data_IF_540430423789
#
_entry.id   IF_540430423789
#
_cell.length_a   1.000
_cell.length_b   1.000
_cell.length_c   1.000
_cell.angle_alpha   90.00
_cell.angle_beta   90.00
_cell.angle_gamma   90.00
#
_symmetry.space_group_name_H-M   'P 1'
#
loop_
_entity.id
_entity.type
_entity.pdbx_description
1 polymer ?
#
# COMPACT_ATOMS: atom_id res chain seq x y z
N UNK A 1 18.72 4.99 -13.76
CA UNK A 1 18.06 3.76 -13.10
C UNK A 1 17.03 5.14 -11.71
N UNK A 2 17.62 5.70 -10.97
CA UNK A 2 17.28 6.16 -9.94
C UNK A 2 16.49 7.41 -10.42
N UNK A 3 16.77 8.47 -11.75
CA UNK A 3 16.00 9.43 -12.29
C UNK A 3 14.31 8.85 -12.22
N UNK A 4 14.40 7.39 -13.29
CA UNK A 4 12.91 6.59 -13.79
C UNK A 4 12.25 6.37 -12.60
N UNK A 5 12.70 5.75 -11.18
CA UNK A 5 12.08 4.91 -10.31
C UNK A 5 11.54 6.40 -9.39
N UNK A 6 12.30 7.78 -9.66
CA UNK A 6 11.65 8.85 -8.50
C UNK A 6 10.55 9.52 -9.34
N UNK A 7 10.98 9.74 -10.73
CA UNK A 7 9.70 10.52 -11.79
C UNK A 7 8.33 9.65 -11.33
N UNK A 8 8.78 8.06 -11.36
CA UNK A 8 7.93 6.78 -11.30
C UNK A 8 6.66 7.16 -9.72
N UNK A 9 7.50 7.07 -9.40
CA UNK A 9 6.81 7.48 -7.60
C UNK A 9 6.26 8.82 -7.94
N UNK A 10 6.97 9.96 -7.77
CA UNK A 10 6.56 10.80 -7.89
C UNK A 10 4.96 11.08 -8.51
N UNK A 11 5.06 10.93 -9.71
CA UNK A 11 3.48 10.64 -11.04
C UNK A 11 2.66 10.09 -10.02
N UNK A 12 3.13 8.34 -9.04
CA UNK A 12 2.12 8.56 -8.98
C UNK A 12 1.13 8.82 -7.53
N UNK A 13 2.31 9.26 -6.45
CA UNK A 13 2.04 9.78 -5.45
C UNK A 13 1.09 11.17 -5.54
N UNK A 14 1.77 11.69 -6.51
CA UNK A 14 1.06 13.79 -6.30
C UNK A 14 0.55 13.01 -7.88
N UNK A 15 0.29 12.79 -8.82
CA UNK A 15 -1.14 12.41 -9.65
C UNK A 15 -2.20 13.24 -9.39
N UNK A 16 -2.67 12.52 -8.42
CA UNK A 16 -4.09 12.54 -7.97
C UNK A 16 -3.94 14.05 -7.88
N UNK A 17 -3.43 14.80 -6.73
CA UNK A 17 -3.02 15.90 -6.30
C UNK A 17 -2.75 17.39 -6.99
N UNK A 18 -2.48 16.87 -8.14
CA UNK A 18 -1.76 18.01 -9.06
C UNK A 18 -3.37 17.50 -10.20
N UNK A 19 -3.85 17.01 -9.71
CA UNK A 19 -5.06 16.40 -11.41
C UNK A 19 -4.44 16.12 -12.56
N UNK A 20 -3.55 15.41 -12.24
CA UNK A 20 -3.08 14.58 -13.48
C UNK A 20 -1.74 15.43 -14.45
N UNK A 21 -2.65 15.27 -15.27
CA UNK A 21 -1.60 15.77 -16.70
C UNK A 21 -2.03 17.62 -16.93
N UNK A 22 -2.93 17.70 -15.89
CA UNK A 22 -3.29 19.18 -15.96
C UNK A 22 -1.88 19.96 -15.45
N UNK A 23 -1.40 18.99 -14.63
CA UNK A 23 -0.27 20.12 -13.99
C UNK A 23 1.38 19.92 -14.66
N UNK A 24 1.99 21.13 -15.37
CA UNK A 24 3.07 20.91 -16.26
C UNK A 24 4.26 19.99 -15.05
N UNK A 25 4.03 20.04 -13.88
CA UNK A 25 5.32 19.08 -13.13
C UNK A 25 5.15 17.45 -13.35
N UNK A 26 3.72 17.19 -13.87
CA UNK A 26 3.36 16.01 -14.25
C UNK A 26 4.24 15.70 -14.95
N UNK A 27 3.45 16.61 -16.79
CA UNK A 27 4.02 16.83 -17.58
C UNK A 27 5.63 16.28 -17.74
N UNK A 28 6.43 17.05 -17.49
CA UNK A 28 7.86 17.31 -17.43
C UNK A 28 8.10 15.53 -16.39
N UNK A 29 7.79 15.22 -15.31
CA UNK A 29 7.93 14.03 -14.90
C UNK A 29 7.91 12.85 -15.42
N UNK A 30 6.92 12.86 -16.55
CA UNK A 30 6.42 11.49 -17.07
C UNK A 30 7.74 11.87 -18.78
N UNK A 31 7.80 12.65 -18.88
CA UNK A 31 9.02 12.84 -20.26
C UNK A 31 10.44 13.00 -19.53
N UNK A 32 10.73 12.75 -18.08
CA UNK A 32 11.90 12.23 -17.61
C UNK A 32 11.68 10.85 -17.51
N UNK A 33 10.75 10.44 -16.93
CA UNK A 33 10.50 9.20 -16.51
C UNK A 33 10.63 8.35 -17.86
N UNK A 34 10.10 8.39 -19.20
CA UNK A 34 9.87 7.33 -20.80
C UNK A 34 11.83 7.86 -21.00
N UNK A 35 12.22 9.27 -20.80
CA UNK A 35 13.64 9.20 -21.02
C UNK A 35 14.22 8.34 -20.75
N UNK A 36 14.16 8.52 -19.25
CA UNK A 36 15.22 8.08 -18.54
C UNK A 36 15.56 6.56 -18.51
N UNK A 37 14.02 5.96 -18.97
CA UNK A 37 13.23 4.46 -19.10
C UNK A 37 14.26 3.94 -20.21
N UNK A 38 14.18 4.47 -21.18
CA UNK A 38 14.72 4.44 -23.08
C UNK A 38 16.14 4.11 -22.53
N UNK A 39 16.83 5.57 -22.20
CA UNK A 39 18.17 5.77 -21.37
C UNK A 39 18.88 4.32 -20.78
N UNK A 40 18.26 3.66 -19.63
CA UNK A 40 18.22 2.70 -19.08
C UNK A 40 18.71 1.65 -19.92
N UNK A 41 17.41 0.96 -20.75
CA UNK A 41 17.18 0.40 -21.34
C UNK A 41 18.37 0.05 -22.55
N UNK A 42 18.61 1.07 -23.13
CA UNK A 42 19.64 1.10 -24.06
C UNK A 42 21.05 1.23 -23.38
N UNK A 43 21.56 1.70 -22.60
CA UNK A 43 22.23 1.93 -21.88
C UNK A 43 22.77 0.39 -21.22
N UNK A 44 21.88 -0.39 -20.35
CA UNK A 44 22.09 -1.57 -19.82
C UNK A 44 22.29 -3.15 -21.24
N UNK A 45 21.26 -2.89 -22.73
CA UNK A 45 21.64 -3.84 -23.71
C UNK A 45 23.13 -3.45 -24.50
N UNK A 46 23.78 -2.43 -24.65
CA UNK A 46 24.97 -1.69 -24.98
C UNK A 46 26.37 -2.88 -23.74
N UNK A 47 26.00 -2.72 -22.77
CA UNK A 47 27.09 -2.97 -21.86
C UNK A 47 28.07 -4.19 -21.54
N UNK A 48 28.93 -4.37 -21.71
CA UNK A 48 29.85 -5.58 -21.81
C UNK A 48 29.07 -7.15 -20.58
N UNK A 49 29.26 -6.06 -19.12
CA UNK A 49 28.95 -6.61 -18.17
C UNK A 49 27.20 -5.74 -17.38
N UNK A 50 26.56 -6.30 -18.43
CA UNK A 50 24.98 -5.34 -17.55
C UNK A 50 25.00 -6.36 -16.18
N UNK A 51 24.01 -5.18 -15.45
CA UNK A 51 23.97 -5.27 -14.05
C UNK A 51 22.22 -5.94 -13.86
N UNK A 52 21.88 -5.52 -14.90
CA UNK A 52 20.11 -6.20 -15.26
C UNK A 52 20.15 -6.65 -16.50
N UNK A 53 20.48 -8.46 -16.43
CA UNK A 53 20.28 -8.92 -17.51
C UNK A 53 18.65 -9.01 -17.91
N UNK A 54 18.39 -8.09 -19.05
CA UNK A 54 16.65 -8.49 -19.13
C UNK A 54 16.25 -9.34 -19.92
N UNK A 55 17.28 -10.23 -20.56
CA UNK A 55 16.75 -11.82 -20.56
C UNK A 55 15.73 -12.77 -19.59
N UNK A 56 16.30 -12.48 -17.99
CA UNK A 56 15.53 -12.59 -17.07
C UNK A 56 14.49 -12.65 -17.42
N UNK A 57 14.08 -11.52 -17.49
CA UNK A 57 12.67 -11.33 -17.85
C UNK A 57 11.75 -12.33 -18.39
N UNK A 58 12.09 -13.17 -19.49
CA UNK A 58 11.86 -14.16 -20.21
C UNK A 58 11.25 -15.43 -19.50
N UNK A 59 12.01 -15.51 -18.26
CA UNK A 59 11.73 -16.83 -17.33
C UNK A 59 10.15 -16.74 -17.00
N UNK A 60 10.02 -17.74 -17.08
CA UNK A 60 8.05 -17.83 -16.32
C UNK A 60 8.01 -17.73 -14.94
N UNK A 61 9.10 -18.18 -14.28
CA UNK A 61 8.84 -18.19 -13.18
C UNK A 61 9.41 -16.65 -12.77
N UNK A 62 9.99 -16.24 -13.26
CA UNK A 62 10.72 -14.67 -13.02
C UNK A 62 9.23 -14.27 -13.14
N UNK A 63 8.65 -13.66 -14.50
CA UNK A 63 7.31 -13.37 -14.55
C UNK A 63 6.25 -13.30 -13.54
N UNK A 64 6.17 -14.82 -13.12
CA UNK A 64 5.07 -15.58 -11.98
C UNK A 64 5.45 -14.58 -10.59
N UNK A 65 6.79 -14.69 -10.35
CA UNK A 65 7.14 -13.83 -8.63
C UNK A 65 7.01 -12.68 -8.90
N UNK A 66 7.58 -11.77 -10.12
CA UNK A 66 7.09 -10.32 -10.52
C UNK A 66 5.50 -10.43 -10.55
N UNK A 67 4.64 -11.08 -11.05
CA UNK A 67 2.91 -10.50 -10.46
C UNK A 67 2.85 -11.32 -9.43
N UNK A 68 3.09 -11.95 -8.48
CA UNK A 68 2.79 -12.11 -7.45
C UNK A 68 3.26 -11.21 -6.12
N UNK A 69 4.76 -10.32 -6.53
CA UNK A 69 4.79 -9.79 -5.48
C UNK A 69 3.91 -8.75 -5.84
N UNK A 70 3.84 -8.05 -6.63
CA UNK A 70 2.84 -7.04 -7.69
C UNK A 70 1.81 -6.83 -6.68
N UNK A 71 1.26 -7.57 -7.03
CA UNK A 71 -0.32 -7.96 -5.82
C UNK A 71 -0.12 -8.14 -4.92
N UNK A 72 0.44 -8.93 -3.88
CA UNK A 72 0.96 -8.74 -2.72
C UNK A 72 1.60 -7.25 -2.35
N UNK A 73 1.76 -6.40 -3.17
CA UNK A 73 2.64 -5.09 -2.43
C UNK A 73 1.15 -4.63 -2.50
N UNK A 74 0.43 -4.39 -3.82
CA UNK A 74 -0.83 -3.72 -3.79
C UNK A 74 -1.43 -4.18 -2.16
N UNK A 75 -1.89 -5.29 -2.53
CA UNK A 75 -2.61 -5.57 -1.56
C UNK A 75 -1.68 -4.96 0.02
N UNK A 76 -0.81 -5.04 0.20
CA UNK A 76 0.05 -4.57 1.41
C UNK A 76 -0.13 -2.84 1.36
N UNK A 77 -0.98 -2.20 0.08
CA UNK A 77 -0.64 -0.31 0.47
C UNK A 77 -2.04 -0.59 1.23
N UNK A 78 -3.42 -1.29 1.00
CA UNK A 78 -4.27 -0.93 1.74
C UNK A 78 -4.12 -1.07 3.19
N UNK A 79 -2.85 -1.08 3.78
CA UNK A 79 -2.97 -0.70 5.30
C UNK A 79 -3.12 1.11 5.47
N UNK A 80 -2.71 1.54 4.46
CA UNK A 80 -3.18 3.21 4.14
C UNK A 80 -4.76 3.28 5.02
N UNK A 81 -5.47 2.25 4.87
CA UNK A 81 -6.72 2.22 5.35
C UNK A 81 -7.11 2.28 6.90
N UNK A 82 -5.98 1.43 7.04
CA UNK A 82 -6.06 1.51 8.74
C UNK A 82 -5.37 2.38 9.10
N UNK A 83 -3.89 2.62 8.76
CA UNK A 83 -3.77 4.29 9.38
C UNK A 83 -4.81 5.46 9.85
N UNK A 84 -5.74 5.33 8.37
CA UNK A 84 -6.64 6.40 8.40
C UNK A 84 -7.56 6.24 9.73
N UNK A 85 -8.41 4.92 9.41
CA UNK A 85 -9.14 4.69 10.34
C UNK A 85 -8.74 4.97 12.17
N UNK A 86 -6.84 4.61 12.43
CA UNK A 86 -6.68 4.61 13.65
C UNK A 86 -6.48 6.57 13.71
N UNK A 87 -5.91 6.62 12.83
CA UNK A 87 -5.10 7.99 13.06
C UNK A 87 -6.92 9.15 12.96
N UNK A 88 -7.33 9.14 12.39
CA UNK A 88 -8.75 9.84 12.12
C UNK A 88 -9.92 9.21 12.82
N UNK A 89 -10.20 8.40 12.35
CA UNK A 89 -11.84 7.32 13.24
C UNK A 89 -11.39 7.76 14.53
N UNK A 90 -10.23 7.34 14.88
CA UNK A 90 -10.27 6.73 16.64
C UNK A 90 -9.37 7.78 17.16
N UNK A 91 -9.08 8.97 16.43
CA UNK A 91 -8.64 9.91 16.78
C UNK A 91 -7.23 9.74 17.72
N UNK A 92 -6.57 8.75 17.39
CA UNK A 92 -5.38 8.18 18.12
C UNK A 92 -3.94 9.04 18.04
N UNK A 93 -2.57 9.30 18.57
CA UNK A 93 -2.06 10.10 19.11
C UNK A 93 -0.46 9.03 18.35
N UNK A 94 -0.09 9.73 17.41
CA UNK A 94 1.37 9.27 16.64
C UNK A 94 1.83 8.15 17.31
N UNK A 95 2.17 8.40 18.18
CA UNK A 95 3.02 7.36 19.20
C UNK A 95 1.85 5.94 19.55
N UNK A 96 0.73 5.77 19.71
CA UNK A 96 -0.26 4.80 19.42
C UNK A 96 -0.07 4.22 18.26
N UNK A 97 0.00 4.82 16.51
CA UNK A 97 0.13 4.47 15.59
C UNK A 97 1.20 3.83 15.22
N UNK A 98 2.26 4.31 16.43
CA UNK A 98 3.59 3.77 15.90
C UNK A 98 3.79 2.34 16.34
N UNK A 99 2.93 2.13 18.26
CA UNK A 99 2.80 1.25 18.97
C UNK A 99 2.55 0.15 17.83
N UNK A 100 1.00 0.49 16.68
CA UNK A 100 0.44 -0.82 16.52
C UNK A 100 1.42 -1.33 15.13
N UNK A 101 2.75 -0.40 14.34
CA UNK A 101 3.86 -0.83 13.68
C UNK A 101 4.75 -1.75 14.59
N UNK A 102 4.46 -1.79 15.84
CA UNK A 102 5.27 -3.14 16.28
C UNK A 102 4.79 -4.15 16.72
N UNK A 103 3.70 -4.09 16.74
CA UNK A 103 2.68 -5.68 16.55
C UNK A 103 2.52 -5.80 15.49
N UNK A 104 2.96 -5.32 13.78
CA UNK A 104 3.38 -5.70 12.96
C UNK A 104 4.53 -6.72 12.96
N UNK A 105 6.02 -6.73 13.83
CA UNK A 105 6.92 -7.07 13.18
C UNK A 105 6.36 -8.45 14.16
N UNK A 106 5.57 -8.52 15.29
CA UNK A 106 5.23 -9.62 15.80
C UNK A 106 4.54 -10.71 14.75
N UNK A 107 3.89 -9.89 13.99
CA UNK A 107 2.99 -11.35 13.02
C UNK A 107 3.98 -11.70 12.24
N UNK A 108 4.76 -10.23 11.33
CA UNK A 108 6.08 -11.39 10.42
C UNK A 108 6.71 -12.26 11.34
N UNK A 109 7.33 -12.29 12.71
CA UNK A 109 8.07 -13.36 13.11
C UNK A 109 6.83 -14.79 13.30
N UNK A 110 6.02 -14.33 13.26
CA UNK A 110 4.84 -15.75 13.29
C UNK A 110 4.73 -16.54 11.68
N UNK A 111 4.69 -15.44 10.97
CA UNK A 111 4.74 -15.99 9.44
C UNK A 111 6.01 -16.35 9.43
N UNK A 112 7.13 -15.92 9.54
CA UNK A 112 8.64 -16.42 9.00
C UNK A 112 8.75 -17.94 9.83
N UNK A 113 8.63 -18.04 11.20
CA UNK A 113 8.29 -19.55 11.79
C UNK A 113 7.61 -20.36 11.02
N UNK A 114 6.45 -20.21 10.77
CA UNK A 114 5.22 -20.89 10.00
C UNK A 114 5.62 -20.79 8.60
N UNK A 115 6.32 -20.10 7.84
CA UNK A 115 7.20 -20.50 6.36
C UNK A 115 7.83 -21.32 6.79
N UNK A 116 8.81 -21.10 7.91
CA UNK A 116 9.96 -22.39 7.92
C UNK A 116 9.72 -23.80 8.65
N UNK A 117 8.77 -23.72 9.12
CA UNK A 117 8.31 -24.95 9.55
C UNK A 117 7.47 -25.86 8.36
N UNK A 118 6.31 -25.19 7.72
CA UNK A 118 5.76 -25.65 6.55
C UNK A 118 6.94 -26.40 5.49
N UNK A 119 8.46 -25.37 5.29
CA UNK A 119 9.00 -25.96 3.91
C UNK A 119 9.85 -27.16 4.85
N UNK A 120 10.00 -27.08 6.31
CA UNK A 120 10.67 -28.20 6.88
C UNK A 120 10.01 -29.86 6.60
N UNK A 121 8.59 -29.09 6.60
CA UNK A 121 7.13 -30.71 6.60
C UNK A 121 6.95 -30.99 5.39
N UNK A 122 7.49 -30.27 3.93
CA UNK A 122 7.65 -30.53 2.82
C UNK A 122 6.22 -30.10 2.71
N UNK A 123 5.45 -29.36 2.81
CA UNK A 123 4.36 -28.90 2.56
C UNK A 123 3.90 -28.70 1.15
N UNK A 124 3.27 -28.73 0.16
CA UNK A 124 3.22 -28.50 -0.98
C UNK A 124 2.61 -26.71 -1.08
N UNK A 125 3.38 -26.07 -1.35
CA UNK A 125 3.45 -24.58 -1.87
C UNK A 125 2.06 -24.41 -2.44
N UNK A 126 1.23 -24.44 -2.72
CA UNK A 126 -0.43 -24.22 -2.81
C UNK A 126 -0.96 -24.17 -2.23
N UNK A 127 -1.14 -25.22 -0.56
CA UNK A 127 -1.77 -24.76 0.38
C UNK A 127 -1.13 -23.55 1.46
N UNK A 128 0.24 -23.67 1.25
CA UNK A 128 0.85 -22.67 2.14
C UNK A 128 0.09 -20.86 1.26
N UNK A 129 0.39 -20.77 0.10
CA UNK A 129 -0.70 -19.54 -0.51
C UNK A 129 -1.75 -19.25 -0.14
N UNK A 130 -2.86 -20.40 -0.28
CA UNK A 130 -4.04 -20.00 -0.01
C UNK A 130 -4.11 -20.14 1.73
N UNK A 131 -3.44 -20.52 2.79
CA UNK A 131 -3.22 -19.84 3.97
C UNK A 131 -2.62 -18.33 4.39
N UNK A 132 -1.98 -18.45 3.15
CA UNK A 132 -1.52 -16.42 3.57
C UNK A 132 -2.54 -15.93 2.93
N UNK A 133 -3.02 -16.00 2.11
CA UNK A 133 -4.37 -15.26 1.52
C UNK A 133 -5.46 -15.60 2.54
N UNK A 134 -5.82 -16.39 3.16
CA UNK A 134 -6.74 -16.95 4.25
C UNK A 134 -6.93 -15.71 5.29
N UNK A 135 -5.42 -15.64 5.87
CA UNK A 135 -5.14 -14.62 6.77
C UNK A 135 -5.42 -13.34 6.69
N UNK A 136 -4.98 -13.06 5.35
CA UNK A 136 -5.39 -11.29 4.80
C UNK A 136 -6.82 -11.54 4.64
N UNK A 137 -7.82 -12.50 4.24
CA UNK A 137 -8.77 -12.11 4.24
C UNK A 137 -9.77 -12.02 5.40
N UNK A 138 -9.29 -12.87 6.10
CA UNK A 138 -9.75 -13.06 7.85
C UNK A 138 -9.60 -11.58 8.93
N UNK A 139 -8.64 -11.00 8.38
CA UNK A 139 -7.70 -9.29 8.71
C UNK A 139 -8.85 -8.55 8.08
N UNK A 140 -9.05 -8.67 6.53
CA UNK A 140 -9.63 -7.85 6.38
C UNK A 140 -11.27 -8.22 6.91
N UNK A 141 -11.83 -8.80 7.21
CA UNK A 141 -13.34 -9.06 7.72
C UNK A 141 -12.83 -8.82 9.03
N UNK A 142 -12.12 -8.94 9.84
CA UNK A 142 -12.32 -8.37 11.15
C UNK A 142 -11.87 -7.22 11.62
N UNK A 143 -11.45 -6.65 10.46
CA UNK A 143 -11.45 -4.82 10.66
C UNK A 143 -12.97 -4.85 10.32
N UNK A 144 -13.69 -5.42 9.13
CA UNK A 144 -15.06 -4.58 9.03
C UNK A 144 -15.91 -4.54 9.91
N UNK A 145 -15.78 -5.79 10.88
CA UNK A 145 -16.30 -5.64 12.17
C UNK A 145 -15.94 -5.06 13.35
N UNK A 146 -14.66 -4.24 13.14
CA UNK A 146 -14.55 -3.35 14.47
C UNK A 146 -14.08 -1.90 13.84
N UNK A 147 -14.39 -1.45 12.59
CA UNK A 147 -14.51 -0.38 11.99
C UNK A 147 -16.05 0.18 12.27
N UNK A 148 -16.13 0.43 14.01
CA UNK A 148 -17.42 0.98 14.12
C UNK A 148 -17.02 2.28 15.04
N UNK A 149 -17.91 3.32 15.22
CA UNK A 149 -17.79 4.42 16.11
C UNK A 149 -17.09 4.31 17.39
N UNK A 150 -17.43 3.05 18.11
CA UNK A 150 -16.66 2.78 20.00
C UNK A 150 -15.37 1.84 19.27
N UNK A 151 -15.06 1.69 18.24
CA UNK A 151 -13.49 1.09 18.10
C UNK A 151 -12.69 1.06 18.79
N UNK A 152 -12.39 -0.46 19.92
CA UNK A 152 -11.47 -0.06 21.14
C UNK A 152 -9.75 -0.31 20.38
N UNK A 153 -8.91 0.38 20.27
CA UNK A 153 -7.29 0.44 20.06
C UNK A 153 -6.52 -0.59 20.32
N UNK A 154 -7.02 -1.21 21.55
CA UNK A 154 -6.83 -2.83 21.67
C UNK A 154 -6.96 -3.83 20.94
N UNK A 155 -8.10 -3.51 20.56
CA UNK A 155 -8.72 -4.86 19.14
C UNK A 155 -8.11 -4.38 18.05
N UNK A 156 -7.40 -3.37 17.70
CA UNK A 156 -7.00 -2.94 16.38
C UNK A 156 -5.64 -3.93 16.30
N UNK A 157 -4.89 -4.39 17.28
CA UNK A 157 -3.84 -5.13 17.07
C UNK A 157 -3.71 -6.39 16.71
N UNK A 158 -5.01 -7.06 16.67
CA UNK A 158 -5.13 -8.62 16.72
C UNK A 158 -5.64 -8.42 14.60
N UNK A 159 -6.22 -7.82 13.93
CA UNK A 159 -6.15 -7.71 13.12
C UNK A 159 -4.78 -7.62 11.99
N UNK A 160 -4.06 -6.38 12.46
CA UNK A 160 -2.94 -6.33 12.01
C UNK A 160 -1.50 -7.25 12.47
N UNK A 161 -1.62 -8.15 13.41
CA UNK A 161 -0.64 -9.47 13.51
C UNK A 161 -1.06 -10.45 12.47
N UNK A 162 -2.63 -10.20 12.17
CA UNK A 162 -3.45 -11.88 11.82
C UNK A 162 -2.60 -11.47 9.67
N UNK A 163 -3.05 -10.00 9.95
CA UNK A 163 -2.50 -9.58 8.25
C UNK A 163 -0.88 -9.70 7.99
N UNK A 164 0.08 -9.26 9.05
CA UNK A 164 1.18 -9.40 9.40
C UNK A 164 2.18 -10.86 8.59
N UNK A 165 1.52 -11.71 9.71
CA UNK A 165 1.61 -12.98 9.66
C UNK A 165 1.43 -13.73 8.39
N UNK A 166 0.02 -12.90 7.78
CA UNK A 166 -0.60 -13.61 6.19
C UNK A 166 0.81 -13.23 5.03
N UNK A 167 0.77 -11.71 5.47
CA UNK A 167 1.81 -11.28 4.27
C UNK A 167 3.38 -11.97 4.58
N UNK A 168 3.90 -12.15 5.75
CA UNK A 168 5.30 -12.41 5.82
C UNK A 168 5.55 -14.40 5.03
N UNK A 169 4.07 -14.68 5.69
CA UNK A 169 3.95 -16.13 4.71
C UNK A 169 3.93 -16.05 3.28
N UNK A 170 3.26 -15.17 2.56
CA UNK A 170 3.24 -15.11 0.95
C UNK A 170 4.80 -14.45 0.57
N UNK A 171 5.17 -13.38 1.38
CA UNK A 171 6.79 -13.46 0.86
C UNK A 171 7.60 -13.94 0.87
N UNK A 172 7.87 -15.03 1.70
CA UNK A 172 8.85 -16.04 1.87
C UNK A 172 8.18 -16.74 0.90
N UNK A 173 6.92 -17.50 0.80
CA UNK A 173 7.26 -18.39 -0.51
C UNK A 173 6.50 -17.92 -1.79
N UNK A 174 6.91 -16.64 -2.33
CA UNK A 174 6.96 -16.12 -3.29
C UNK A 174 8.57 -15.98 -3.97
N UNK A 175 9.18 -15.76 -2.83
CA UNK A 175 10.71 -15.58 -3.29
C UNK A 175 11.49 -17.10 -3.18
N UNK A 176 11.26 -18.21 -2.38
CA UNK A 176 10.99 -19.72 -2.90
C UNK A 176 10.67 -20.05 -4.31
N UNK A 177 9.67 -19.51 -4.63
CA UNK A 177 8.75 -19.84 -5.88
C UNK A 177 9.54 -19.71 -6.85
N UNK A 178 10.22 -18.33 -7.26
CA UNK A 178 10.79 -17.58 -7.62
C UNK A 178 12.64 -18.14 -8.05
N UNK A 179 12.91 -18.53 -7.08
CA UNK A 179 14.43 -19.04 -6.90
C UNK A 179 14.52 -20.64 -7.41
N UNK A 180 13.13 -21.44 -6.81
CA UNK A 180 13.32 -22.70 -7.26
C UNK A 180 13.83 -23.44 -8.51
N UNK A 181 13.73 -22.51 -9.67
CA UNK A 181 14.51 -23.08 -11.12
C UNK A 181 14.92 -21.93 -11.95
N UNK A 182 15.54 -21.08 -10.98
CA UNK A 182 16.32 -20.18 -11.32
C UNK A 182 17.97 -20.59 -11.15
N UNK A 183 18.47 -20.02 -12.86
CA UNK A 183 20.24 -20.33 -12.75
C UNK A 183 20.96 -19.45 -11.73
N UNK A 184 21.80 -19.64 -11.36
CA UNK A 184 22.36 -18.75 -9.89
C UNK A 184 22.86 -17.60 -10.79
N UNK A 185 23.17 -17.86 -12.15
CA UNK A 185 23.77 -16.45 -13.07
C UNK A 185 22.83 -15.27 -12.47
N UNK A 186 21.67 -15.35 -12.73
CA UNK A 186 20.68 -14.77 -12.85
C UNK A 186 19.76 -14.17 -11.58
N UNK A 187 20.71 -14.66 -10.53
CA UNK A 187 19.96 -14.43 -9.03
C UNK A 187 20.06 -12.64 -8.58
N UNK A 188 21.24 -12.60 -9.04
CA UNK A 188 21.30 -10.96 -8.54
C UNK A 188 20.71 -10.26 -9.28
N UNK A 189 20.42 -10.46 -10.69
CA UNK A 189 19.29 -9.52 -11.21
C UNK A 189 17.48 -10.04 -10.89
N UNK A 190 17.51 -11.01 -10.75
CA UNK A 190 16.09 -10.91 -9.78
C UNK A 190 15.64 -10.74 -8.28
N UNK A 191 16.83 -10.42 -7.68
CA UNK A 191 17.22 -9.82 -6.75
C UNK A 191 16.49 -7.84 -6.38
N UNK A 192 17.45 -7.43 -7.61
CA UNK A 192 17.19 -6.19 -8.50
C UNK A 192 15.61 -5.63 -8.49
N UNK A 193 15.04 -6.38 -9.35
CA UNK A 193 14.00 -6.76 -10.17
C UNK A 193 13.08 -7.01 -8.60
N UNK A 194 13.40 -7.68 -8.12
CA UNK A 194 12.17 -8.09 -6.50
C UNK A 194 12.15 -6.92 -6.21
N UNK A 195 13.30 -5.63 -5.60
CA UNK A 195 13.24 -4.92 -4.79
C UNK A 195 12.96 -3.62 -5.22
N UNK A 196 12.93 -4.10 -6.61
CA UNK A 196 12.47 -2.69 -7.45
C UNK A 196 10.64 -2.47 -7.50
N UNK A 197 10.29 -3.65 -8.11
CA UNK A 197 8.95 -4.18 -7.54
C UNK A 197 8.51 -3.47 -6.01
N UNK A 198 8.98 -4.34 -5.13
CA UNK A 198 8.35 -4.24 -3.97
C UNK A 198 8.49 -2.78 -3.21
N UNK A 199 9.92 -1.84 -3.46
CA UNK A 199 10.00 -0.92 -2.80
C UNK A 199 9.42 0.39 -3.48
N UNK A 200 8.96 0.39 -5.08
CA UNK A 200 8.87 1.46 -5.72
C UNK A 200 7.99 1.01 -6.65
N UNK A 201 7.32 0.36 -7.71
CA UNK A 201 6.57 -0.07 -8.34
C UNK A 201 4.64 -0.30 -7.57
N UNK A 202 5.06 -1.44 -6.70
CA UNK A 202 4.04 -1.74 -6.20
C UNK A 202 3.19 -0.80 -5.17
N UNK A 203 4.17 -0.30 -4.39
CA UNK A 203 3.69 0.80 -3.24
C UNK A 203 3.23 2.01 -4.52
N UNK A 204 3.51 2.57 -5.44
CA UNK A 204 3.21 3.61 -5.88
C UNK A 204 1.95 3.31 -6.81
N UNK A 205 1.56 2.21 -7.39
CA UNK A 205 0.79 1.76 -8.00
C UNK A 205 -0.42 1.49 -6.72
N UNK A 206 -0.09 0.13 -6.04
CA UNK A 206 -1.18 0.77 -4.80
C UNK A 206 -1.90 1.99 -4.20
N UNK A 207 -0.80 2.50 -3.68
CA UNK A 207 -0.69 4.18 -3.05
C UNK A 207 -1.67 5.17 -4.15
N UNK A 208 -1.80 4.91 -5.76
CA UNK A 208 -2.51 5.26 -6.28
C UNK A 208 -3.85 5.06 -6.49
N UNK A 209 -3.78 3.57 -6.64
CA UNK A 209 -4.96 3.35 -6.40
C UNK A 209 -6.32 3.35 -5.48
N UNK A 210 -5.61 2.84 -4.11
CA UNK A 210 -6.40 3.18 -2.85
C UNK A 210 -6.47 4.66 -2.54
N UNK A 211 -5.21 5.58 -2.91
CA UNK A 211 -5.86 7.15 -2.62
C UNK A 211 -7.09 7.33 -3.84
N UNK A 212 -7.08 7.25 -4.86
CA UNK A 212 -8.52 7.60 -6.33
C UNK A 212 -9.41 7.07 -5.40
N UNK A 213 -9.48 5.43 -5.06
CA UNK A 213 -11.41 4.51 -4.53
C UNK A 213 -11.54 5.01 -2.89
N UNK A 214 -10.32 5.59 -1.70
CA UNK A 214 -10.94 6.56 -1.09
C UNK A 214 -11.20 7.70 -0.83
N UNK A 215 -10.52 8.80 -2.18
CA UNK A 215 -11.10 10.23 -2.62
C UNK A 215 -12.71 10.16 -3.27
N UNK A 216 -12.71 9.22 -3.63
CA UNK A 216 -14.29 8.89 -4.58
C UNK A 216 -15.03 9.00 -3.97
N UNK A 217 -14.81 7.71 -3.07
CA UNK A 217 -15.90 7.31 -1.85
C UNK A 217 -15.93 8.66 -1.16
N UNK A 218 -14.79 8.95 -0.56
CA UNK A 218 -15.35 10.55 0.29
C UNK A 218 -16.19 11.23 0.16
N UNK A 219 -15.63 11.83 -1.79
CA UNK A 219 -16.50 12.83 -2.32
C UNK A 219 -17.91 12.44 -1.89
N UNK A 220 -18.36 11.48 -2.87
CA UNK A 220 -19.63 10.62 -2.71
C UNK A 220 -20.13 10.98 -1.36
N UNK A 221 -19.52 10.47 0.04
CA UNK A 221 -20.61 10.56 0.99
C UNK A 221 -20.66 12.10 1.02
N UNK A 222 -19.38 13.04 0.98
CA UNK A 222 -19.65 14.16 1.38
C UNK A 222 -20.64 15.11 0.57
N UNK A 223 -21.00 14.55 -1.26
CA UNK A 223 -22.16 15.38 -1.26
C UNK A 223 -23.64 14.55 -0.64
N UNK A 224 -23.30 13.29 -0.60
CA UNK A 224 -24.75 12.95 0.03
C UNK A 224 -25.50 13.95 1.44
N UNK A 225 -23.83 14.06 2.27
CA UNK A 225 -24.23 14.49 3.21
C UNK A 225 -24.53 15.90 2.92
N UNK A 226 -23.94 16.52 2.14
CA UNK A 226 -24.50 17.91 1.95
C UNK A 226 -25.91 17.95 1.54
N UNK A 227 -26.31 17.28 1.16
CA UNK A 227 -27.73 17.04 0.12
C UNK A 227 -28.96 17.10 1.48
N UNK A 228 -28.20 15.91 2.40
CA UNK A 228 -29.19 15.58 3.97
C UNK A 228 -29.09 16.95 4.53
N UNK A 229 -28.15 17.74 4.71
CA UNK A 229 -27.99 19.11 5.51
C UNK A 229 -28.47 19.89 5.06
N UNK A 230 -29.91 19.84 5.68
CA UNK A 230 -31.24 20.72 5.73
C UNK A 230 -31.03 21.71 6.76
N UNK A 231 -30.47 22.85 6.76
CA UNK A 231 -30.34 24.19 7.62
C UNK A 231 -31.84 24.20 8.88
N UNK A 232 -32.90 23.61 8.11
CA UNK A 232 -33.95 23.87 8.94
C UNK A 232 -34.13 22.79 10.02
N UNK A 233 -33.12 21.68 10.32
CA UNK A 233 -32.86 20.65 11.12
C UNK A 233 -32.50 21.60 12.65
N UNK A 234 -33.47 21.72 14.03
CA UNK A 234 -32.88 22.55 14.66
C UNK A 234 -31.20 21.47 15.18
N UNK A 235 -31.55 20.08 15.05
CA UNK A 235 -30.14 19.55 15.64
C UNK A 235 -28.62 19.15 14.64
N UNK A 236 -29.14 19.40 13.55
CA UNK A 236 -27.61 20.04 12.79
C UNK A 236 -27.27 21.30 12.57
N UNK A 237 -28.59 22.01 13.02
CA UNK A 237 -27.72 23.54 12.60
C UNK A 237 -26.90 24.19 14.23
N UNK A 238 -27.51 23.32 15.04
CA UNK A 238 -26.89 23.16 16.65
C UNK A 238 -25.28 22.46 16.51
N UNK A 239 -25.40 21.45 16.05
CA UNK A 239 -24.09 20.83 15.60
C UNK A 239 -22.92 21.60 14.80
N UNK A 240 -23.54 22.07 14.23
CA UNK A 240 -22.78 23.14 12.86
C UNK A 240 -22.08 24.46 13.53
N UNK A 241 -22.95 25.10 14.47
CA UNK A 241 -22.73 26.31 15.06
C UNK A 241 -21.36 25.66 16.03
N UNK A 242 -22.02 24.20 17.12
CA UNK A 242 -20.84 23.78 17.47
C UNK A 242 -19.46 23.52 16.91
N UNK A 243 -19.60 23.64 16.14
CA UNK A 243 -18.28 22.59 15.11
C UNK A 243 -17.45 24.39 14.61
N UNK A 244 -18.44 25.38 14.06
CA UNK A 244 -17.63 26.38 13.71
C UNK A 244 -17.24 27.09 14.74
N UNK A 245 -17.71 27.27 16.15
CA UNK A 245 -17.10 27.58 17.29
C UNK A 245 -15.95 27.12 18.03
N UNK A 246 -15.98 25.81 17.69
CA UNK A 246 -14.76 24.96 18.20
C UNK A 246 -13.74 25.54 16.92
N UNK A 247 -13.46 25.88 15.70
CA UNK A 247 -12.80 26.37 14.62
C UNK A 247 -12.28 27.72 14.53
N UNK A 248 -13.26 28.65 15.47
CA UNK A 248 -12.80 29.97 15.79
C UNK A 248 -11.94 29.95 17.07
N UNK A 249 -12.31 28.96 18.23
CA UNK A 249 -11.22 28.87 19.11
C UNK A 249 -10.19 28.60 19.06
N UNK A 250 -9.92 27.74 17.62
CA UNK A 250 -8.63 27.43 17.04
C UNK A 250 -8.09 28.22 16.56
N UNK A 251 -8.47 29.76 16.55
CA UNK A 251 -7.96 30.53 15.26
C UNK A 251 -8.11 31.21 14.08
N UNK A 252 -9.17 30.18 13.31
CA UNK A 252 -9.82 30.52 12.47
C UNK A 252 -10.81 31.58 12.07
N UNK A 253 -10.68 32.37 11.07
CA UNK A 253 -11.90 33.09 10.83
C UNK A 253 -13.03 32.60 10.91
N UNK A 254 -14.20 33.59 10.89
CA UNK A 254 -15.58 33.15 10.71
C UNK A 254 -15.86 33.01 9.62
N UNK A 255 -15.37 33.28 8.72
CA UNK A 255 -15.55 32.83 7.01
C UNK A 255 -14.99 31.55 6.63
N UNK A 256 -13.64 31.37 7.40
CA UNK A 256 -13.36 30.14 7.21
C UNK A 256 -14.04 28.88 8.00
N UNK A 257 -14.70 29.44 9.00
CA UNK A 257 -15.62 28.04 9.82
C UNK A 257 -16.54 27.69 9.34
N UNK A 258 -17.23 28.72 8.66
CA UNK A 258 -18.45 28.44 7.54
C UNK A 258 -18.23 27.76 6.32
#
# INVERSE_FOLDING_TARGET
FSAMCCSFIYIMVYGKTLDWYDDPTIRWSTVICIVSTILFVYLEKTRQSPYFVLEALKWRSIQGGILLFLGLMILNSSQMFVNIFVGVGMKCDNLQIAELGNWTLVGYFLGLVAAIIASAKHIHLKWLFSMGFVFIGLSALYMYFEVQTDGMYERMKWPVIIRATGMMLLYSLTAVYANQRMPYRLMSTWVCIMLTVRMIIAPGIGSAIYTNVFQHRQQHYITRYAQEYDRMNQTIAANYDQAARGMMYQGKSETEAQ
#
